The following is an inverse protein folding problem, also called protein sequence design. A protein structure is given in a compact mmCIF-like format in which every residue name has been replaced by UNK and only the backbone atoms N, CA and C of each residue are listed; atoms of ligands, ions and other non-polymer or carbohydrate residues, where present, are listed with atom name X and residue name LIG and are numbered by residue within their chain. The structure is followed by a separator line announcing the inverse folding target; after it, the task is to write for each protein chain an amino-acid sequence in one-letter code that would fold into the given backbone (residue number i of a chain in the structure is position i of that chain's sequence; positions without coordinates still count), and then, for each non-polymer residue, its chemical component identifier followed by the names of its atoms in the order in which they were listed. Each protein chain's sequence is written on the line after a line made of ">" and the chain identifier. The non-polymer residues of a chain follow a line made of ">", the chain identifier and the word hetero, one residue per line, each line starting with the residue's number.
data_IF_249342612732
#
_entry.id   IF_249342612732
#
_cell.length_a   1.000
_cell.length_b   1.000
_cell.length_c   1.000
_cell.angle_alpha   90.00
_cell.angle_beta   90.00
_cell.angle_gamma   90.00
#
_symmetry.space_group_name_H-M   'P 1'
#
loop_
_entity.id
_entity.type
_entity.pdbx_description
1 polymer ?
#
# COMPACT_ATOMS: atom_id res chain seq x y z
N UNK A 1 50.24 30.07 -30.59
CA UNK A 1 49.76 31.45 -29.86
C UNK A 1 48.68 31.76 -30.08
N UNK A 2 47.81 32.19 -28.78
CA UNK A 2 46.67 32.52 -28.22
C UNK A 2 45.42 32.93 -29.81
N UNK A 3 44.12 32.78 -29.63
CA UNK A 3 43.19 33.95 -28.90
C UNK A 3 41.97 33.15 -28.77
N UNK A 4 40.92 33.82 -27.79
CA UNK A 4 39.80 33.03 -28.02
C UNK A 4 38.45 33.70 -28.91
N UNK A 5 37.36 32.98 -28.51
CA UNK A 5 35.71 33.97 -28.59
C UNK A 5 35.70 34.67 -30.08
N UNK A 6 34.22 34.61 -30.38
CA UNK A 6 33.14 34.55 -30.09
C UNK A 6 31.71 34.43 -31.34
N UNK A 7 30.88 33.11 -31.09
CA UNK A 7 29.19 34.10 -30.84
C UNK A 7 28.29 32.49 -31.42
N UNK A 8 27.41 32.14 -30.38
CA UNK A 8 25.79 32.33 -30.35
C UNK A 8 25.45 32.46 -32.14
N UNK A 9 24.23 31.71 -32.08
CA UNK A 9 22.75 31.20 -31.13
C UNK A 9 22.29 30.09 -32.39
N UNK A 10 21.48 29.10 -31.46
CA UNK A 10 20.68 28.01 -32.14
C UNK A 10 19.92 27.48 -30.97
N UNK A 11 18.63 28.01 -31.21
CA UNK A 11 17.30 27.20 -30.34
C UNK A 11 16.78 26.47 -31.13
N UNK A 12 16.80 24.71 -30.50
CA UNK A 12 16.81 23.70 -30.50
C UNK A 12 15.70 22.73 -30.00
N UNK A 13 14.95 22.65 -28.53
CA UNK A 13 14.38 21.76 -28.03
C UNK A 13 13.08 21.14 -28.23
N UNK A 14 13.92 19.72 -28.20
CA UNK A 14 12.75 18.64 -28.39
C UNK A 14 13.17 17.02 -27.88
N UNK A 15 13.25 16.79 -26.67
CA UNK A 15 11.98 15.85 -26.69
C UNK A 15 11.63 14.89 -27.46
N UNK A 16 12.04 13.57 -27.33
CA UNK A 16 11.17 12.54 -26.30
C UNK A 16 12.34 11.73 -25.38
N UNK A 17 12.58 11.83 -24.51
CA UNK A 17 13.41 10.66 -23.18
C UNK A 17 12.40 9.96 -22.59
N UNK A 18 11.65 9.00 -23.31
CA UNK A 18 10.45 8.33 -23.06
C UNK A 18 11.08 7.25 -22.05
N UNK A 19 11.97 7.24 -20.73
CA UNK A 19 12.08 6.71 -19.90
C UNK A 19 10.91 6.09 -19.46
N UNK A 20 10.62 4.65 -20.14
CA UNK A 20 9.57 3.43 -19.62
C UNK A 20 10.26 3.49 -18.01
N UNK A 21 9.46 4.21 -16.95
CA UNK A 21 9.91 3.64 -15.78
C UNK A 21 8.74 2.62 -15.23
N UNK A 22 9.55 1.09 -15.82
CA UNK A 22 9.44 0.22 -15.15
C UNK A 22 8.78 -0.19 -13.96
N UNK A 23 8.17 0.25 -13.13
CA UNK A 23 7.77 -0.25 -11.85
C UNK A 23 8.16 -1.58 -11.51
N UNK A 24 9.13 -2.06 -11.10
CA UNK A 24 9.61 -3.20 -10.30
C UNK A 24 8.84 -3.80 -9.53
N UNK A 25 7.33 -4.12 -9.28
CA UNK A 25 6.59 -4.62 -8.35
C UNK A 25 7.57 -5.75 -7.64
N UNK A 26 7.88 -6.00 -6.98
CA UNK A 26 8.61 -6.76 -6.32
C UNK A 26 8.11 -7.79 -5.84
N UNK A 27 7.98 -9.14 -6.17
CA UNK A 27 7.36 -10.00 -6.01
C UNK A 27 6.87 -10.16 -4.69
N UNK A 28 5.95 -10.40 -4.11
CA UNK A 28 6.11 -10.48 -2.14
C UNK A 28 5.61 -11.70 -2.49
N UNK A 29 6.50 -12.72 -2.34
CA UNK A 29 7.05 -14.47 -1.17
C UNK A 29 5.68 -14.64 -0.98
N UNK A 30 5.22 -15.78 -2.13
CA UNK A 30 4.04 -16.51 -1.97
C UNK A 30 3.73 -16.96 -0.40
N UNK A 31 2.90 -16.35 0.42
CA UNK A 31 2.18 -16.54 1.73
C UNK A 31 0.61 -16.56 1.56
N UNK A 32 0.25 -15.45 1.25
CA UNK A 32 -1.08 -15.44 1.47
C UNK A 32 -1.65 -15.16 0.16
N UNK A 33 -2.63 -15.80 -0.57
CA UNK A 33 -3.27 -15.84 -2.01
C UNK A 33 -4.45 -14.43 -2.03
N UNK A 34 -5.04 -13.86 -0.85
CA UNK A 34 -6.35 -12.95 -1.06
C UNK A 34 -5.63 -11.90 -0.45
N UNK A 35 -4.47 -11.33 -0.28
CA UNK A 35 -4.39 -10.07 0.30
C UNK A 35 -4.64 -8.83 -0.51
N UNK A 36 -4.71 -7.91 -0.77
CA UNK A 36 -4.90 -7.18 -1.61
C UNK A 36 -4.09 -5.36 -1.19
N UNK A 37 -3.76 -5.28 -2.54
CA UNK A 37 -2.52 -4.00 -2.19
C UNK A 37 -3.08 -2.57 -2.02
N UNK A 38 -3.44 -2.29 -0.94
CA UNK A 38 -3.74 -0.27 -0.82
C UNK A 38 -2.56 0.55 -1.64
N UNK A 39 -2.89 1.30 -2.36
CA UNK A 39 -1.58 2.23 -2.80
C UNK A 39 -1.52 3.20 -2.00
N UNK A 40 -0.31 3.81 -1.87
CA UNK A 40 0.24 4.89 -1.35
C UNK A 40 -0.87 6.50 -1.51
N UNK A 41 -1.23 7.08 -1.10
CA UNK A 41 -1.99 8.19 -1.56
C UNK A 41 -2.42 8.99 0.05
N UNK A 42 -3.02 10.24 -0.57
CA UNK A 42 -3.65 11.42 0.57
C UNK A 42 -5.35 10.43 0.14
N UNK A 43 -5.74 10.32 1.40
CA UNK A 43 -7.47 9.89 1.26
C UNK A 43 -8.71 10.88 2.45
N UNK A 44 -9.44 11.08 2.04
CA UNK A 44 -10.41 10.99 3.27
C UNK A 44 -11.06 10.35 4.14
N UNK A 45 -10.55 10.44 5.31
CA UNK A 45 -10.95 9.79 6.13
C UNK A 45 -12.55 10.21 7.33
N UNK A 46 -13.31 9.30 7.52
CA UNK A 46 -14.39 9.84 8.45
C UNK A 46 -15.76 10.38 7.56
N UNK A 47 -16.92 10.96 8.21
CA UNK A 47 -18.40 11.22 7.66
C UNK A 47 -18.39 12.42 8.23
N UNK A 48 -19.68 13.11 7.54
CA UNK A 48 -20.78 13.74 8.27
C UNK A 48 -21.75 13.64 8.97
N UNK A 49 -22.06 12.41 9.22
CA UNK A 49 -23.17 12.06 9.71
C UNK A 49 -23.13 11.82 11.08
N UNK A 50 -22.13 11.43 11.87
CA UNK A 50 -22.14 11.83 13.28
C UNK A 50 -20.82 12.51 13.34
N UNK A 51 -21.03 13.13 14.62
CA UNK A 51 -20.30 13.90 15.15
C UNK A 51 -18.84 13.81 15.41
N UNK A 52 -18.78 11.93 15.93
CA UNK A 52 -17.24 11.53 16.46
C UNK A 52 -16.46 10.97 15.02
N UNK A 53 -17.01 11.16 13.75
CA UNK A 53 -16.58 10.57 12.45
C UNK A 53 -16.02 11.66 11.85
N UNK A 54 -15.82 12.72 12.25
CA UNK A 54 -15.45 14.10 12.20
C UNK A 54 -14.42 13.91 10.77
N UNK A 55 -14.70 13.99 8.89
CA UNK A 55 -14.17 14.15 8.04
C UNK A 55 -12.51 14.55 8.36
N UNK A 56 -11.75 14.44 7.67
CA UNK A 56 -10.27 14.79 7.38
C UNK A 56 -9.11 14.18 6.62
N UNK A 57 -8.23 14.94 6.09
CA UNK A 57 -7.42 13.90 5.20
C UNK A 57 -5.96 13.34 5.71
N UNK A 58 -5.69 12.26 5.21
CA UNK A 58 -4.65 11.22 5.81
C UNK A 58 -3.92 11.12 5.01
N UNK A 59 -2.81 11.07 4.86
CA UNK A 59 -2.09 10.66 3.94
C UNK A 59 -0.90 9.10 4.59
N UNK A 60 -1.40 7.84 3.53
CA UNK A 60 -0.44 6.72 3.70
C UNK A 60 0.03 6.03 2.94
N UNK A 61 1.09 5.24 3.32
CA UNK A 61 2.05 4.68 2.67
C UNK A 61 1.28 3.46 2.39
N UNK A 62 2.23 2.56 1.41
CA UNK A 62 1.21 1.64 0.59
C UNK A 62 1.24 0.37 1.46
N UNK A 63 0.27 -0.83 1.93
CA UNK A 63 -0.10 -1.94 2.27
C UNK A 63 -0.58 -2.40 1.81
N UNK A 64 -0.34 -4.72 2.29
CA UNK A 64 -1.29 -4.88 2.45
C UNK A 64 -2.72 -5.50 3.23
N UNK A 65 -3.85 -5.72 2.74
CA UNK A 65 -4.98 -6.00 3.77
C UNK A 65 -5.60 -7.22 3.28
N UNK A 66 -6.06 -8.04 4.37
CA UNK A 66 -6.62 -9.37 3.88
C UNK A 66 -8.05 -8.94 2.80
N UNK A 67 -8.06 -9.37 2.22
CA UNK A 67 -9.17 -9.37 1.29
C UNK A 67 -11.13 -9.55 2.66
N UNK A 68 -10.87 -10.52 3.04
CA UNK A 68 -11.22 -11.84 4.04
C UNK A 68 -10.79 -11.53 5.01
N UNK A 69 -11.84 -11.44 5.80
CA UNK A 69 -11.83 -11.83 7.85
C UNK A 69 -11.30 -12.50 7.76
N UNK A 70 -10.41 -12.71 9.42
CA UNK A 70 -9.52 -13.76 9.81
C UNK A 70 -10.67 -14.98 9.91
N UNK A 71 -11.38 -16.31 8.99
CA UNK A 71 -12.02 -17.29 9.75
C UNK A 71 -11.64 -18.33 11.03
N UNK A 72 -12.43 -18.69 11.86
CA UNK A 72 -12.36 -19.24 12.91
C UNK A 72 -11.54 -20.49 12.84
N UNK A 73 -11.60 -21.09 11.55
CA UNK A 73 -10.81 -21.96 11.55
C UNK A 73 -9.20 -21.84 11.24
N UNK A 74 -8.77 -20.28 10.39
CA UNK A 74 -7.32 -20.24 10.65
C UNK A 74 -6.88 -19.24 12.32
N UNK A 75 -7.70 -19.03 12.70
CA UNK A 75 -7.73 -19.11 14.41
C UNK A 75 -7.50 -20.13 14.74
N UNK A 76 -7.87 -21.39 15.07
CA UNK A 76 -8.22 -22.18 15.58
C UNK A 76 -6.90 -22.85 15.07
N UNK A 77 -6.33 -22.63 13.74
CA UNK A 77 -4.65 -23.33 13.42
C UNK A 77 -3.42 -22.38 13.87
N UNK A 78 -3.90 -20.94 14.51
CA UNK A 78 -3.01 -20.38 15.60
C UNK A 78 -2.59 -20.29 16.91
N UNK A 79 -4.30 -20.66 17.57
CA UNK A 79 -3.97 -21.22 18.84
C UNK A 79 -3.03 -22.59 19.12
N UNK A 80 -3.04 -23.67 18.45
CA UNK A 80 -2.77 -24.77 17.75
C UNK A 80 -1.19 -24.61 17.74
N UNK A 81 -0.77 -24.09 16.65
CA UNK A 81 0.63 -23.38 17.09
C UNK A 81 1.15 -22.70 17.73
N UNK A 82 0.58 -21.88 18.52
CA UNK A 82 1.64 -21.01 19.72
C UNK A 82 0.98 -21.39 21.45
N UNK A 83 0.33 -22.32 21.30
CA UNK A 83 -0.71 -22.98 22.12
C UNK A 83 -1.19 -21.89 23.09
N UNK A 84 -1.75 -20.60 22.51
CA UNK A 84 -2.36 -19.52 22.79
C UNK A 84 -3.86 -19.99 23.48
N UNK A 85 -4.43 -19.34 25.03
CA UNK A 85 -6.02 -20.12 24.96
C UNK A 85 -6.63 -19.87 24.23
N UNK A 86 -8.04 -20.38 23.95
CA UNK A 86 -9.34 -20.50 23.58
C UNK A 86 -10.06 -19.34 24.05
N UNK A 87 -10.44 -17.92 23.30
CA UNK A 87 -11.54 -17.60 23.98
C UNK A 87 -12.63 -18.28 24.98
N UNK A 88 -13.21 -17.26 25.15
CA UNK A 88 -14.06 -17.36 26.57
C UNK A 88 -15.32 -17.69 25.15
N UNK A 89 -16.37 -18.65 25.89
CA UNK A 89 -17.32 -19.88 24.94
C UNK A 89 -17.08 -20.35 23.19
N UNK A 90 -15.68 -20.35 23.05
CA UNK A 90 -15.51 -20.69 21.58
C UNK A 90 -15.70 -22.21 21.19
N UNK A 91 -15.90 -22.95 22.35
CA UNK A 91 -16.96 -24.14 22.57
C UNK A 91 -18.19 -24.07 22.74
N UNK A 92 -18.46 -23.18 22.97
CA UNK A 92 -20.02 -23.31 23.55
C UNK A 92 -21.41 -23.43 22.31
N UNK A 93 -22.11 -24.60 22.90
CA UNK A 93 -22.88 -25.18 21.04
C UNK A 93 -24.07 -23.78 20.96
N UNK A 94 -24.33 -22.92 22.34
CA UNK A 94 -25.95 -22.51 21.74
C UNK A 94 -25.76 -20.96 21.00
#
# INVERSE_FOLDING_TARGET
>A
MRSQLVVQVGLGVVLIAGAISVATAAETSSGDKDMVLVPKGEFTMGSNEHADEAKHQVVLDAYLIDKYETSNARYKEFMKATRHPAPAYWDDPR
#
